data_IF_306335674080
#
_entry.id   IF_306335674080
#
_cell.length_a   1.000
_cell.length_b   1.000
_cell.length_c   1.000
_cell.angle_alpha   90.00
_cell.angle_beta   90.00
_cell.angle_gamma   90.00
#
_symmetry.space_group_name_H-M   'P 1'
#
loop_
_entity.id
_entity.type
_entity.pdbx_description
1 polymer ?
#
# COMPACT_ATOMS: atom_id res chain seq x y z
N UNK A 1 -22.76 -11.71 5.55
CA UNK A 1 -21.56 -9.91 5.10
C UNK A 1 -20.82 -10.83 4.19
N UNK A 2 -20.47 -10.85 3.40
CA UNK A 2 -19.73 -11.97 2.13
C UNK A 2 -18.58 -10.38 1.98
N UNK A 3 -17.53 -10.58 2.64
CA UNK A 3 -16.45 -9.90 2.27
C UNK A 3 -15.28 -10.69 0.98
N UNK A 4 -15.80 -9.43 0.26
CA UNK A 4 -14.59 -9.81 -1.01
C UNK A 4 -12.95 -10.29 -0.82
N UNK A 5 -12.67 -11.05 -1.28
CA UNK A 5 -11.51 -12.02 -0.29
C UNK A 5 -10.32 -11.31 -1.51
N UNK A 6 -10.93 -10.87 -2.73
CA UNK A 6 -9.02 -10.20 -3.46
C UNK A 6 -8.52 -9.03 -2.73
N UNK A 7 -9.04 -8.73 -1.84
CA UNK A 7 -7.79 -7.44 -1.20
C UNK A 7 -7.23 -8.29 -0.54
N UNK A 8 -6.00 -7.81 -0.13
CA UNK A 8 -4.99 -8.11 1.29
C UNK A 8 -4.68 -7.06 1.75
N UNK A 9 -4.78 -6.70 3.20
CA UNK A 9 -4.42 -5.31 3.50
C UNK A 9 -3.07 -4.83 3.84
N UNK A 10 -2.06 -6.32 3.48
CA UNK A 10 -0.56 -5.71 3.03
C UNK A 10 -0.29 -6.86 2.84
N UNK A 11 0.57 -6.77 2.05
CA UNK A 11 1.70 -8.61 1.50
C UNK A 11 3.28 -8.00 2.05
N UNK A 12 3.44 -9.42 1.79
CA UNK A 12 5.24 -9.21 2.50
C UNK A 12 5.73 -10.45 1.14
N UNK A 13 6.84 -9.55 1.00
CA UNK A 13 7.58 -10.12 -0.17
C UNK A 13 9.31 -10.31 0.82
N UNK A 14 10.01 -11.42 -0.54
CA UNK A 14 11.12 -11.88 0.04
C UNK A 14 11.44 -12.25 1.93
N UNK A 15 10.47 -12.59 2.30
CA UNK A 15 10.83 -12.58 3.85
C UNK A 15 12.14 -13.49 3.98
N UNK A 16 12.90 -12.79 4.83
CA UNK A 16 14.27 -13.02 5.74
C UNK A 16 14.43 -13.29 7.00
N UNK A 17 13.78 -14.13 7.73
CA UNK A 17 14.12 -13.93 9.25
C UNK A 17 15.76 -13.26 9.76
N UNK A 18 16.81 -13.83 8.79
CA UNK A 18 18.03 -13.17 9.07
C UNK A 18 17.94 -11.74 8.54
N UNK A 19 17.28 -10.88 7.84
CA UNK A 19 18.00 -9.57 7.37
C UNK A 19 17.62 -8.81 8.60
N UNK A 20 18.91 -7.99 8.74
CA UNK A 20 19.29 -6.23 9.29
C UNK A 20 18.25 -5.33 9.27
N UNK A 21 17.66 -5.56 7.79
CA UNK A 21 16.45 -3.98 7.22
C UNK A 21 15.42 -5.25 6.83
N UNK A 22 14.89 -4.09 7.28
CA UNK A 22 12.74 -4.10 6.65
C UNK A 22 12.93 -2.76 5.86
N UNK A 23 12.07 -3.02 4.78
CA UNK A 23 11.35 -2.57 3.64
C UNK A 23 10.20 -2.04 3.79
N UNK A 24 9.50 -0.81 3.72
CA UNK A 24 8.21 -0.85 4.12
C UNK A 24 7.80 -0.26 2.89
N UNK A 25 6.52 -0.15 2.73
CA UNK A 25 6.12 0.93 1.32
C UNK A 25 4.25 0.86 1.55
N UNK A 26 4.02 2.42 2.74
CA UNK A 26 2.83 2.44 2.67
C UNK A 26 2.08 2.81 1.63
N UNK A 27 2.49 3.29 0.86
CA UNK A 27 1.72 3.71 -0.18
C UNK A 27 1.23 3.45 -1.47
N UNK A 28 1.84 1.83 -1.84
CA UNK A 28 2.44 0.98 -2.57
C UNK A 28 1.11 0.44 -3.36
N UNK A 29 -0.07 1.27 -3.37
CA UNK A 29 -1.60 0.45 -3.87
C UNK A 29 -2.08 1.66 -4.37
N UNK A 30 -3.06 1.60 -5.34
CA UNK A 30 -4.25 2.60 -5.46
C UNK A 30 -5.60 1.65 -5.15
N UNK A 31 -5.55 0.77 -4.36
CA UNK A 31 -6.11 -0.21 -4.58
C UNK A 31 -7.21 0.55 -3.65
N UNK A 32 -8.70 0.24 -4.22
CA UNK A 32 -9.76 0.85 -3.35
C UNK A 32 -11.11 -0.21 -3.19
N UNK A 33 -11.37 -0.98 -2.31
CA UNK A 33 -12.42 -1.74 -2.76
C UNK A 33 -13.98 -1.46 -3.00
N UNK A 34 -14.24 -2.18 -3.97
CA UNK A 34 -15.59 -1.78 -5.08
C UNK A 34 -17.02 -1.65 -3.90
N UNK A 35 -16.57 -1.73 -2.91
CA UNK A 35 -18.07 -1.08 -1.60
C UNK A 35 -17.80 -0.02 -1.39
N UNK A 36 -16.73 0.63 -1.55
CA UNK A 36 -16.68 2.28 -0.97
C UNK A 36 -16.49 2.75 -2.26
N UNK A 37 -17.07 2.68 -3.67
CA UNK A 37 -17.73 3.54 -5.08
C UNK A 37 -16.45 4.21 -5.08
N UNK A 38 -15.06 4.12 -4.74
CA UNK A 38 -13.54 5.46 -5.22
C UNK A 38 -13.98 6.24 -4.35
N UNK A 39 -14.35 6.31 -3.36
CA UNK A 39 -14.39 7.05 -2.24
C UNK A 39 -15.74 8.45 -2.96
N UNK A 40 -16.59 7.94 -3.79
CA UNK A 40 -16.84 9.34 -4.55
C UNK A 40 -16.25 10.33 -5.98
N UNK A 41 -14.70 9.65 -5.92
CA UNK A 41 -13.73 10.36 -6.73
C UNK A 41 -13.54 9.41 -7.85
N UNK A 42 -13.60 10.16 -9.31
CA UNK A 42 -13.20 9.78 -9.96
C UNK A 42 -12.15 8.66 -10.65
N UNK A 43 -11.59 7.85 -11.23
CA UNK A 43 -10.91 6.75 -11.74
C UNK A 43 -9.35 7.48 -12.10
N UNK A 44 -9.81 8.28 -12.82
CA UNK A 44 -8.33 9.45 -12.80
C UNK A 44 -7.82 9.85 -11.88
N UNK A 45 -8.71 10.42 -10.48
CA UNK A 45 -8.46 11.16 -9.77
C UNK A 45 -7.42 9.71 -8.96
N UNK A 46 -8.42 8.47 -8.60
CA UNK A 46 -7.91 7.52 -8.26
C UNK A 46 -6.16 7.31 -8.30
N UNK A 47 -6.13 7.21 -9.71
CA UNK A 47 -5.17 7.14 -10.66
C UNK A 47 -3.77 7.79 -10.03
N UNK A 48 -4.07 9.38 -9.86
CA UNK A 48 -2.72 10.26 -9.07
C UNK A 48 -2.50 10.28 -8.40
N UNK A 49 -1.29 10.41 -7.75
CA UNK A 49 -0.03 10.56 -6.69
C UNK A 49 -0.71 11.14 -5.24
N UNK A 50 -2.35 11.42 -5.58
CA UNK A 50 -3.31 11.52 -4.36
C UNK A 50 -3.47 10.08 -3.95
N UNK A 51 -3.83 8.99 -4.86
CA UNK A 51 -4.08 7.93 -4.27
C UNK A 51 -3.03 6.49 -3.79
N UNK A 52 -2.12 6.96 -3.88
CA UNK A 52 -0.82 5.98 -3.83
C UNK A 52 0.63 6.93 -4.43
N UNK A 53 2.19 5.96 -4.36
CA UNK A 53 3.06 6.91 -4.72
C UNK A 53 3.19 5.81 -5.69
N UNK A 54 3.13 6.69 -7.34
CA UNK A 54 3.34 5.78 -8.45
C UNK A 54 4.82 5.66 -8.27
N UNK A 55 5.17 4.27 -8.87
CA UNK A 55 6.90 3.57 -8.67
C UNK A 55 7.13 3.01 -7.89
N UNK A 56 7.01 3.65 -6.36
CA UNK A 56 7.28 3.12 -4.89
C UNK A 56 7.20 1.95 -4.65
N UNK A 57 6.45 0.92 -5.12
CA UNK A 57 6.10 -0.30 -4.55
C UNK A 57 7.45 -1.25 -5.97
N UNK A 58 7.29 -0.51 -7.06
CA UNK A 58 8.45 -1.47 -8.07
C UNK A 58 9.64 -0.93 -7.81
N UNK A 59 10.22 -0.02 -7.11
CA UNK A 59 11.30 0.36 -6.55
C UNK A 59 11.68 -0.27 -5.26
N UNK A 60 10.84 -0.43 -3.90
CA UNK A 60 11.20 -0.84 -3.30
C UNK A 60 10.95 -2.23 -2.69
N UNK A 61 10.77 -3.06 -4.16
CA UNK A 61 11.04 -4.27 -4.34
C UNK A 61 12.41 -4.87 -5.20
N UNK A 62 12.97 -4.02 -6.17
CA UNK A 62 14.11 -3.64 -6.81
C UNK A 62 15.20 -3.55 -5.47
N UNK A 63 14.64 -2.84 -4.59
CA UNK A 63 15.85 -2.24 -3.45
C UNK A 63 15.96 -4.13 -2.05
N UNK A 64 14.42 -4.71 -2.08
CA UNK A 64 14.44 -5.86 -1.35
C UNK A 64 15.49 -6.84 -2.22
N UNK A 65 15.13 -7.30 -3.35
CA UNK A 65 15.88 -8.03 -3.92
C UNK A 65 17.36 -7.61 -3.89
N UNK A 66 18.12 -6.60 -4.17
CA UNK A 66 19.30 -6.43 -3.91
C UNK A 66 20.12 -6.23 -2.74
N UNK A 67 19.00 -6.23 -1.41
CA UNK A 67 19.66 -6.09 -0.25
C UNK A 67 19.23 -7.54 0.71
N UNK A 68 18.38 -8.55 0.30
CA UNK A 68 18.30 -9.56 0.31
C UNK A 68 16.92 -9.00 1.57
N UNK A 69 16.46 -8.17 1.95
CA UNK A 69 15.53 -7.80 2.68
C UNK A 69 14.25 -8.32 3.03
N UNK A 70 13.84 -8.32 4.07
CA UNK A 70 11.95 -8.59 4.17
C UNK A 70 11.09 -7.09 3.52
N UNK A 71 10.62 -7.80 2.89
CA UNK A 71 9.79 -6.09 2.06
C UNK A 71 8.60 -6.46 2.58
N UNK A 72 7.55 -5.41 3.05
CA UNK A 72 6.31 -5.46 3.93
C UNK A 72 5.46 -4.25 2.93
N UNK A 73 4.26 -4.65 2.37
CA UNK A 73 3.84 -3.11 1.71
C UNK A 73 2.13 -3.56 2.07
N UNK A 74 1.59 -2.21 1.74
CA UNK A 74 -0.14 -2.04 2.12
C UNK A 74 -0.49 -2.58 0.44
N UNK A 75 -1.82 -2.96 0.65
CA UNK A 75 -2.70 -3.17 -0.56
C UNK A 75 -3.89 -2.28 -1.03
N UNK A 76 -4.22 -1.32 -0.16
CA UNK A 76 -4.72 -0.07 0.09
C UNK A 76 -4.29 0.85 -0.53
N UNK A 77 -5.12 1.79 -1.01
CA UNK A 77 -4.91 3.08 -1.15
C UNK A 77 -4.54 4.27 0.21
N UNK A 78 -3.99 4.82 -0.02
CA UNK A 78 -3.76 5.87 1.15
C UNK A 78 -5.28 6.97 1.42
N UNK A 79 -6.17 7.31 0.67
CA UNK A 79 -7.15 7.41 0.63
C UNK A 79 -8.71 7.28 1.12
N UNK A 80 -8.26 5.78 1.58
CA UNK A 80 -8.90 4.88 1.97
C UNK A 80 -8.03 4.91 3.98
N UNK A 81 -7.25 4.56 3.69
CA UNK A 81 -6.81 4.45 5.03
C UNK A 81 -5.22 4.70 4.91
N UNK A 82 -4.40 6.17 5.64
CA UNK A 82 -2.74 6.22 5.31
C UNK A 82 -2.47 5.79 6.60
N UNK A 83 -2.02 4.42 5.99
CA UNK A 83 -0.79 3.62 6.91
C UNK A 83 0.27 4.71 8.06
N UNK A 84 1.01 5.89 6.85
CA UNK A 84 1.58 6.54 7.35
C UNK A 84 1.16 7.72 8.45
N UNK A 85 0.02 7.76 8.88
CA UNK A 85 -0.88 8.69 9.85
C UNK A 85 -1.17 7.64 11.10
N UNK A 86 -1.02 9.12 12.34
CA UNK A 86 -1.31 8.04 13.69
C UNK A 86 -3.27 7.96 13.80
N UNK A 87 -3.97 7.76 14.22
CA UNK A 87 -4.77 7.57 14.46
C UNK A 87 -5.74 9.30 14.96
N UNK A 88 -5.35 9.29 15.20
CA UNK A 88 -5.87 10.81 15.90
C UNK A 88 -5.34 11.94 15.20
N UNK A 89 -4.90 11.68 13.99
CA UNK A 89 -4.58 12.57 12.45
C UNK A 89 -5.69 13.15 11.84
N UNK A 90 -6.48 14.36 11.95
CA UNK A 90 -7.45 14.40 11.13
C UNK A 90 -6.70 14.62 9.57
N UNK A 91 -7.79 14.10 9.14
CA UNK A 91 -7.68 14.39 7.47
C UNK A 91 -6.83 15.16 6.77
N UNK A 92 -6.29 15.21 5.83
CA UNK A 92 -6.38 16.51 5.37
C UNK A 92 -7.46 17.23 4.38
#
# INVERSE_FOLDING_TARGET
MKFDHSYKPYSIYNHNEHSKIIILCDHASKTIPKKYKNLGLSTKNVNKHIGWDIGALKLAKKISQKTKSTFIYSGYSRLLIDCNRALQTKGA
#
